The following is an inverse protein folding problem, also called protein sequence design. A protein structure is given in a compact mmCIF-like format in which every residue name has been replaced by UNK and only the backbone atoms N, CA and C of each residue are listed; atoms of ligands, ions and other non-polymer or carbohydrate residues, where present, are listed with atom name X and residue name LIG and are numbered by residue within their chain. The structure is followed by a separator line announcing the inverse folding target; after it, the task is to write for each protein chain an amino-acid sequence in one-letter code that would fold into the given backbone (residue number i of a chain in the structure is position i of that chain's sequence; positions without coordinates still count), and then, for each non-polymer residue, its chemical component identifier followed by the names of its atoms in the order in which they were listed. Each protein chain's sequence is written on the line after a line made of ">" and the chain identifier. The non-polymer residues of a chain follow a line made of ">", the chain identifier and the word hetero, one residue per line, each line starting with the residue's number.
data_IF_350899256312
#
_entry.id   IF_350899256312
#
_cell.length_a   1.000
_cell.length_b   1.000
_cell.length_c   1.000
_cell.angle_alpha   90.00
_cell.angle_beta   90.00
_cell.angle_gamma   90.00
#
_symmetry.space_group_name_H-M   'P 1'
#
loop_
_entity.id
_entity.type
_entity.pdbx_description
1 polymer ?
#
# COMPACT_ATOMS: atom_id res chain seq x y z
N UNK A 1 8.50 -50.47 4.97
CA UNK A 1 7.55 -50.45 5.73
C UNK A 1 6.64 -49.42 5.31
N UNK A 2 5.18 -50.01 4.31
CA UNK A 2 4.19 -48.95 3.88
C UNK A 2 3.66 -48.31 4.46
N UNK A 3 3.73 -46.94 5.14
CA UNK A 3 2.74 -46.38 5.94
C UNK A 3 1.09 -46.90 6.07
N UNK A 4 0.79 -47.37 6.70
CA UNK A 4 -0.84 -47.71 6.70
C UNK A 4 -2.12 -46.65 6.53
N UNK A 5 -3.15 -46.52 5.27
CA UNK A 5 -4.09 -45.79 5.32
C UNK A 5 -4.35 -45.13 6.35
N UNK A 6 -4.32 -44.76 6.90
CA UNK A 6 -4.87 -44.81 8.59
C UNK A 6 -3.41 -43.66 8.93
N UNK A 7 -2.65 -44.00 8.57
CA UNK A 7 -1.54 -42.42 9.00
C UNK A 7 -1.54 -41.72 8.03
N UNK A 8 -1.99 -42.18 6.82
CA UNK A 8 -1.52 -41.21 5.54
C UNK A 8 -3.01 -40.13 5.45
N UNK A 9 -4.27 -40.72 6.20
CA UNK A 9 -5.17 -39.92 6.92
C UNK A 9 -5.06 -39.00 7.58
N UNK A 10 -4.44 -39.48 8.86
CA UNK A 10 -3.67 -38.47 10.04
C UNK A 10 -2.73 -37.48 8.98
N UNK A 11 -1.78 -37.28 8.57
CA UNK A 11 -1.12 -36.71 7.87
C UNK A 11 -1.63 -35.48 7.12
N UNK A 12 -2.80 -36.04 6.20
CA UNK A 12 -3.31 -35.36 5.58
C UNK A 12 -4.32 -34.25 6.67
N UNK A 13 -4.77 -34.81 7.31
CA UNK A 13 -5.83 -33.58 8.25
C UNK A 13 -4.60 -32.81 9.17
N UNK A 14 -3.46 -32.88 9.49
CA UNK A 14 -2.50 -31.97 10.04
C UNK A 14 -2.27 -30.95 8.97
N UNK A 15 -1.74 -31.94 7.59
CA UNK A 15 -1.72 -30.35 6.42
C UNK A 15 -2.79 -29.76 6.18
N UNK A 16 -4.34 -30.34 6.28
CA UNK A 16 -5.31 -29.53 6.17
C UNK A 16 -5.34 -28.51 7.15
N UNK A 17 -5.45 -28.76 8.74
CA UNK A 17 -5.45 -27.57 9.43
C UNK A 17 -4.40 -26.66 9.74
N UNK A 18 -3.35 -27.19 9.05
CA UNK A 18 -2.09 -26.53 9.04
C UNK A 18 -2.46 -25.21 8.02
N UNK A 19 -3.10 -25.43 7.12
CA UNK A 19 -3.64 -24.02 5.93
C UNK A 19 -4.45 -23.77 6.66
N UNK A 20 -5.08 -23.50 7.64
CA UNK A 20 -6.26 -22.62 8.02
C UNK A 20 -5.41 -21.88 8.98
N UNK A 21 -4.87 -21.99 9.86
CA UNK A 21 -3.55 -21.41 10.63
C UNK A 21 -3.45 -19.76 10.32
N UNK A 22 -3.57 -18.80 11.02
CA UNK A 22 -3.79 -17.12 10.81
C UNK A 22 -1.94 -16.78 10.50
N UNK A 23 -0.90 -17.65 11.04
CA UNK A 23 0.26 -17.66 10.52
C UNK A 23 0.54 -18.12 8.84
N UNK A 24 0.08 -19.06 8.81
CA UNK A 24 -0.08 -19.52 7.04
C UNK A 24 -0.99 -18.54 5.90
N UNK A 25 -1.63 -18.27 6.77
CA UNK A 25 -2.51 -17.32 5.60
C UNK A 25 -1.96 -16.16 5.67
N UNK A 26 -1.41 -15.63 6.50
CA UNK A 26 -0.32 -14.13 6.77
C UNK A 26 1.09 -14.06 5.90
N UNK A 27 1.27 -15.33 5.78
CA UNK A 27 2.61 -15.99 5.00
C UNK A 27 1.78 -16.13 3.21
N UNK A 28 1.50 -16.75 3.32
CA UNK A 28 0.46 -16.81 1.76
C UNK A 28 0.29 -15.19 1.14
N UNK A 29 -0.49 -14.57 1.56
CA UNK A 29 -0.78 -13.34 2.00
C UNK A 29 0.33 -12.21 1.56
N UNK A 30 1.57 -12.52 2.18
CA UNK A 30 3.00 -11.84 1.88
C UNK A 30 3.49 -12.11 0.66
N UNK A 31 3.19 -13.18 0.84
CA UNK A 31 4.34 -14.01 -0.89
C UNK A 31 3.52 -13.39 -2.24
N UNK A 32 1.91 -12.91 -2.42
CA UNK A 32 1.14 -12.80 -2.84
C UNK A 32 1.04 -10.92 -3.06
N UNK A 33 1.26 -10.47 -2.25
CA UNK A 33 1.34 -8.98 -2.00
C UNK A 33 2.92 -8.87 -3.05
N UNK A 34 3.65 -9.44 -2.54
CA UNK A 34 5.36 -9.14 -3.41
C UNK A 34 5.50 -9.96 -4.93
N UNK A 35 3.97 -10.56 -5.02
CA UNK A 35 3.86 -11.21 -6.39
C UNK A 35 3.53 -10.09 -7.15
N UNK A 36 2.46 -9.37 -6.75
CA UNK A 36 1.77 -8.46 -7.23
C UNK A 36 3.08 -7.28 -7.57
N UNK A 37 3.76 -6.76 -6.33
CA UNK A 37 4.56 -5.78 -6.39
C UNK A 37 5.35 -6.14 -7.71
N UNK A 38 5.79 -7.65 -7.62
CA UNK A 38 6.84 -7.57 -8.85
C UNK A 38 6.18 -7.65 -10.28
N UNK A 39 5.14 -8.24 -10.29
CA UNK A 39 4.30 -8.38 -11.61
C UNK A 39 4.02 -7.40 -12.05
N UNK A 40 4.16 -5.78 -11.23
CA UNK A 40 3.77 -4.37 -11.71
C UNK A 40 5.04 -3.68 -12.37
N UNK A 41 6.10 -4.38 -11.94
CA UNK A 41 7.42 -3.61 -12.64
C UNK A 41 8.20 -4.78 -13.84
N UNK A 42 7.74 -5.91 -13.77
CA UNK A 42 8.33 -6.71 -14.53
C UNK A 42 7.33 -6.51 -15.71
N UNK A 43 5.84 -6.33 -15.95
CA UNK A 43 5.19 -6.13 -16.84
C UNK A 43 5.33 -5.11 -17.49
N UNK A 44 5.50 -3.47 -16.80
CA UNK A 44 5.93 -2.67 -17.56
C UNK A 44 7.36 -2.68 -18.23
N UNK A 45 8.05 -3.40 -17.27
CA UNK A 45 9.59 -3.13 -18.53
C UNK A 45 9.38 -4.43 -19.71
N UNK A 46 8.53 -5.21 -19.41
CA UNK A 46 8.25 -6.09 -20.70
C UNK A 46 7.20 -5.64 -21.70
N UNK A 47 6.46 -4.76 -21.53
CA UNK A 47 5.76 -4.40 -22.27
C UNK A 47 4.11 -4.88 -22.63
N UNK A 48 3.92 -5.24 -21.21
CA UNK A 48 2.92 -6.41 -21.28
C UNK A 48 1.64 -5.44 -20.46
N UNK A 49 0.82 -4.57 -21.28
CA UNK A 49 0.38 -3.42 -20.90
C UNK A 49 -1.10 -4.52 -20.06
N UNK A 50 -1.48 -5.26 -20.59
CA UNK A 50 -2.54 -6.16 -19.73
C UNK A 50 -2.18 -7.02 -18.30
N UNK A 51 -1.26 -7.13 -18.40
CA UNK A 51 -0.75 -7.74 -17.24
C UNK A 51 -0.50 -6.33 -16.02
N UNK A 52 0.07 -5.45 -16.35
CA UNK A 52 0.44 -4.31 -15.99
C UNK A 52 -0.67 -3.55 -15.61
N UNK A 53 -1.99 -3.32 -16.07
CA UNK A 53 -3.43 -3.11 -15.72
C UNK A 53 -4.10 -4.04 -14.71
N UNK A 54 -3.13 -5.38 -15.12
CA UNK A 54 -3.68 -6.06 -13.58
C UNK A 54 -3.22 -6.50 -12.48
N UNK A 55 -2.55 -5.51 -12.48
CA UNK A 55 -1.80 -5.19 -10.98
C UNK A 55 -2.84 -4.46 -10.00
N UNK A 56 -2.86 -3.37 -10.96
CA UNK A 56 -3.89 -2.16 -10.25
C UNK A 56 -5.17 -1.97 -10.08
N UNK A 57 -6.06 -1.65 -9.16
CA UNK A 57 -7.20 -1.42 -9.28
C UNK A 57 -7.66 -0.07 -10.40
N UNK A 58 -8.26 -0.42 -10.83
CA UNK A 58 -8.57 0.43 -12.40
C UNK A 58 -10.32 1.45 -12.42
N UNK A 59 -10.26 1.96 -11.14
CA UNK A 59 -11.33 3.00 -10.75
C UNK A 59 -10.65 4.14 -9.98
N UNK A 60 -11.48 5.32 -10.02
CA UNK A 60 -11.29 6.44 -9.05
C UNK A 60 -10.52 6.64 -8.06
N UNK A 61 -10.04 5.06 -7.26
CA UNK A 61 -9.77 5.08 -6.24
C UNK A 61 -7.97 5.26 -5.96
N UNK A 62 -7.69 4.47 -7.71
CA UNK A 62 -6.54 4.17 -7.71
C UNK A 62 -5.25 5.67 -7.75
N UNK A 63 -4.62 5.48 -6.87
CA UNK A 63 -3.26 6.67 -6.31
C UNK A 63 -1.93 6.52 -7.01
N UNK A 64 -1.44 7.16 -7.56
CA UNK A 64 0.13 7.37 -8.15
C UNK A 64 0.34 8.90 -7.96
N UNK A 65 1.82 8.08 -7.05
CA UNK A 65 2.49 9.21 -6.63
C UNK A 65 3.77 9.32 -7.60
N UNK A 66 4.43 10.19 -7.66
CA UNK A 66 5.93 10.90 -8.53
C UNK A 66 7.05 11.66 -7.76
N UNK A 67 8.04 10.92 -7.04
CA UNK A 67 8.44 11.96 -6.78
C UNK A 67 10.14 12.25 -7.17
N UNK A 68 10.96 13.11 -8.09
CA UNK A 68 12.20 13.06 -7.85
C UNK A 68 12.61 14.71 -7.62
N UNK A 69 14.34 14.27 -7.39
CA UNK A 69 14.70 15.31 -6.66
C UNK A 69 14.40 16.99 -6.60
N UNK A 70 13.29 17.57 -7.80
CA UNK A 70 12.84 18.62 -7.85
C UNK A 70 11.68 19.08 -8.53
N UNK A 71 10.75 17.90 -8.66
CA UNK A 71 9.65 17.33 -8.97
C UNK A 71 8.40 16.59 -8.01
N UNK A 72 7.47 16.98 -8.01
CA UNK A 72 6.55 16.23 -7.54
C UNK A 72 5.35 15.90 -8.31
N UNK A 73 4.48 14.94 -8.53
CA UNK A 73 3.10 14.76 -9.33
C UNK A 73 2.18 13.82 -8.73
N UNK A 74 1.01 14.13 -8.53
CA UNK A 74 -0.12 12.91 -7.62
C UNK A 74 -0.94 12.74 -8.77
N UNK A 75 -1.42 11.75 -9.19
CA UNK A 75 -2.36 11.36 -10.16
C UNK A 75 -3.60 10.33 -9.51
N UNK A 76 -4.98 11.52 -9.25
CA UNK A 76 -5.94 10.59 -8.26
C UNK A 76 -6.81 10.13 -9.42
N UNK A 77 -7.35 8.60 -9.40
CA UNK A 77 -8.37 7.93 -9.90
C UNK A 77 -7.13 7.45 -11.02
N UNK A 78 -7.76 6.34 -11.55
CA UNK A 78 -7.12 5.58 -12.92
C UNK A 78 -7.27 6.29 -13.83
N UNK A 79 -8.13 7.23 -14.33
CA UNK A 79 -8.05 7.76 -15.96
C UNK A 79 -7.20 8.82 -15.52
N UNK A 80 -6.46 9.31 -14.85
CA UNK A 80 -5.49 10.15 -14.70
C UNK A 80 -4.08 9.92 -14.98
N UNK A 81 -3.77 8.54 -14.58
CA UNK A 81 -2.70 7.73 -14.87
C UNK A 81 -2.68 6.63 -15.67
N UNK A 82 -3.63 5.71 -15.34
CA UNK A 82 -3.37 4.21 -16.20
C UNK A 82 -3.65 4.59 -17.83
N UNK A 83 -4.81 5.33 -18.71
CA UNK A 83 -4.24 5.57 -19.77
C UNK A 83 -3.00 6.07 -20.54
N UNK A 84 -2.24 6.77 -19.79
CA UNK A 84 -1.07 7.72 -20.23
C UNK A 84 -0.06 6.58 -20.46
N UNK A 85 0.03 5.84 -18.97
CA UNK A 85 0.73 5.25 -18.35
C UNK A 85 0.88 3.68 -19.63
N UNK A 86 -0.19 3.04 -20.01
CA UNK A 86 -0.40 2.61 -21.11
C UNK A 86 0.02 2.59 -22.29
N UNK A 87 0.13 4.11 -22.71
CA UNK A 87 0.55 4.58 -23.81
C UNK A 87 2.03 4.63 -23.95
N UNK A 88 2.55 4.67 -23.04
CA UNK A 88 4.11 4.98 -22.75
C UNK A 88 4.64 3.62 -23.11
N UNK A 89 4.14 2.82 -22.06
CA UNK A 89 4.41 1.18 -22.12
C UNK A 89 4.28 0.79 -23.71
N UNK A 90 3.55 1.00 -24.73
CA UNK A 90 3.00 0.61 -25.88
C UNK A 90 4.36 1.51 -26.87
N UNK A 91 4.69 2.82 -26.49
CA UNK A 91 5.40 3.52 -26.89
C UNK A 91 6.55 3.38 -27.44
N UNK A 92 7.52 2.39 -26.73
CA UNK A 92 9.03 1.78 -26.32
C UNK A 92 9.29 0.58 -26.29
N UNK A 93 10.16 0.19 -26.60
CA UNK A 93 10.69 -1.29 -26.68
C UNK A 93 10.71 -1.85 -25.13
N UNK A 94 10.46 -3.45 -25.27
CA UNK A 94 10.70 -4.19 -24.02
C UNK A 94 12.29 -3.73 -23.87
N UNK A 95 12.38 -3.58 -22.50
CA UNK A 95 13.61 -3.30 -21.83
C UNK A 95 14.36 -4.73 -20.49
N UNK A 96 15.49 -5.55 -20.79
CA UNK A 96 16.01 -6.18 -19.87
C UNK A 96 17.00 -5.83 -18.49
N UNK A 97 16.05 -6.18 -17.26
CA UNK A 97 16.20 -5.66 -16.80
C UNK A 97 16.86 -6.85 -15.72
N UNK A 98 17.40 -6.28 -14.15
CA UNK A 98 17.34 -7.03 -13.12
C UNK A 98 16.79 -5.93 -12.10
N UNK A 99 15.98 -6.59 -11.39
CA UNK A 99 15.27 -5.73 -10.22
C UNK A 99 15.43 -6.57 -8.92
N UNK A 100 16.59 -5.85 -7.85
CA UNK A 100 16.82 -6.16 -6.93
C UNK A 100 15.92 -5.37 -5.89
N UNK A 101 15.48 -5.46 -4.46
CA UNK A 101 14.48 -5.52 -3.84
C UNK A 101 14.91 -5.74 -2.63
N UNK A 102 15.38 -4.85 -1.96
CA UNK A 102 15.71 -4.99 -0.27
C UNK A 102 14.83 -3.85 0.81
N UNK A 103 14.86 -4.60 2.15
CA UNK A 103 14.99 -3.36 3.02
C UNK A 103 13.59 -3.31 3.15
N UNK A 104 12.83 -4.69 3.42
CA UNK A 104 11.31 -4.62 2.82
C UNK A 104 10.50 -4.38 4.09
N UNK A 105 10.09 -3.47 4.11
CA UNK A 105 8.38 -3.12 5.25
C UNK A 105 7.23 -4.03 5.09
N UNK A 106 6.42 -4.61 4.88
CA UNK A 106 5.17 -5.02 4.79
C UNK A 106 4.20 -5.16 6.23
N UNK A 107 3.20 -4.68 6.12
CA UNK A 107 2.18 -4.79 7.00
C UNK A 107 1.03 -5.40 6.00
N UNK A 108 0.50 -6.32 6.72
CA UNK A 108 -1.18 -6.73 6.52
C UNK A 108 -1.86 -6.75 7.31
N UNK A 109 -3.29 -6.53 6.95
CA UNK A 109 -4.32 -6.08 7.98
C UNK A 109 -5.67 -6.93 7.18
N UNK A 110 -5.98 -7.66 7.42
CA UNK A 110 -6.77 -8.39 6.53
C UNK A 110 -7.07 -8.29 4.94
N UNK A 111 -7.99 -7.43 4.61
CA UNK A 111 -8.19 -7.35 2.99
C UNK A 111 -7.03 -6.24 2.56
N UNK A 112 -6.21 -5.46 3.47
CA UNK A 112 -5.46 -4.18 2.82
C UNK A 112 -4.01 -4.40 3.63
N UNK A 113 -3.10 -4.05 2.77
CA UNK A 113 -1.50 -4.32 2.73
C UNK A 113 -0.69 -2.62 2.69
N UNK A 114 0.42 -2.89 3.17
CA UNK A 114 1.29 -1.49 3.11
C UNK A 114 2.62 -1.55 2.98
N UNK A 115 3.55 -2.13 1.86
CA UNK A 115 4.86 -2.47 1.20
C UNK A 115 5.91 -1.19 1.17
N UNK A 116 6.78 -1.61 1.67
CA UNK A 116 7.83 -0.20 0.93
C UNK A 116 8.95 -0.87 0.69
N UNK A 117 10.07 -0.55 0.30
CA UNK A 117 11.19 -1.16 -0.46
C UNK A 117 12.02 -0.34 -0.78
N UNK A 118 13.37 -0.98 -0.26
CA UNK A 118 14.58 -0.14 -1.62
C UNK A 118 14.23 -0.85 -2.89
N UNK A 119 13.87 0.09 -4.31
CA UNK A 119 14.44 -0.69 -5.41
C UNK A 119 15.51 -0.61 -6.24
N UNK A 120 16.52 -1.65 -6.71
CA UNK A 120 17.40 -0.92 -7.83
C UNK A 120 17.24 -1.56 -9.34
N UNK A 121 16.73 -1.14 -10.41
CA UNK A 121 16.62 -1.38 -11.37
C UNK A 121 17.78 -1.33 -12.58
N UNK A 122 18.43 -2.46 -12.88
CA UNK A 122 19.96 -2.23 -13.35
C UNK A 122 19.59 -2.94 -15.24
N UNK A 123 19.71 -1.75 -15.62
CA UNK A 123 19.04 -2.12 -17.17
C UNK A 123 20.68 -2.98 -18.00
N UNK A 124 20.31 -4.27 -18.68
CA UNK A 124 21.19 -4.73 -18.92
C UNK A 124 21.57 -4.64 -20.32
N UNK A 125 21.17 -4.19 -21.17
CA UNK A 125 21.57 -3.69 -22.77
C UNK A 125 21.96 -2.13 -22.95
N UNK A 126 22.26 -1.22 -22.18
CA UNK A 126 22.99 -0.18 -22.32
C UNK A 126 23.47 0.26 -21.41
N UNK A 127 24.09 1.51 -21.81
CA UNK A 127 25.07 2.06 -20.53
C UNK A 127 24.70 2.91 -19.61
N UNK A 128 22.79 2.44 -19.88
CA UNK A 128 21.94 3.61 -18.38
C UNK A 128 22.51 3.38 -17.41
N UNK A 129 22.75 4.24 -16.15
CA UNK A 129 22.81 3.92 -14.96
C UNK A 129 21.95 3.45 -13.86
N UNK A 130 22.00 2.34 -13.07
CA UNK A 130 20.84 1.60 -12.40
C UNK A 130 19.98 2.54 -11.98
N UNK A 131 18.74 2.79 -11.83
CA UNK A 131 17.97 3.69 -11.08
C UNK A 131 17.77 2.68 -9.68
N UNK A 132 17.85 3.89 -9.09
CA UNK A 132 17.49 3.71 -7.35
C UNK A 132 16.38 4.36 -7.31
N UNK A 133 15.62 3.88 -6.74
CA UNK A 133 14.23 4.27 -5.57
C UNK A 133 14.10 3.51 -4.64
N UNK A 134 13.48 4.68 -3.35
CA UNK A 134 12.26 4.18 -2.74
C UNK A 134 10.91 4.08 -2.80
N UNK A 135 10.28 2.66 -3.01
CA UNK A 135 8.92 2.44 -3.24
C UNK A 135 8.09 2.14 -2.08
N UNK A 136 7.23 2.87 -2.34
CA UNK A 136 5.88 1.83 -1.52
C UNK A 136 4.81 1.87 -2.03
N UNK A 137 3.47 0.59 -1.85
CA UNK A 137 2.88 0.47 -2.43
C UNK A 137 1.62 0.30 -1.21
N UNK A 138 0.53 0.72 -0.92
CA UNK A 138 -0.55 0.29 -0.87
C UNK A 138 -1.57 -0.68 -1.70
N UNK A 139 -1.88 -2.03 -1.10
CA UNK A 139 -2.72 -2.90 -1.73
C UNK A 139 -4.05 -2.92 -0.80
N UNK A 140 -5.05 -3.82 -1.96
CA UNK A 140 -6.38 -4.03 -1.50
C UNK A 140 -6.61 -5.69 -2.02
N UNK A 141 -7.05 -6.38 -1.06
CA UNK A 141 -7.81 -7.57 -1.80
C UNK A 141 -9.37 -7.59 -1.69
N UNK A 142 -9.20 -7.56 -2.99
CA UNK A 142 -10.80 -7.62 -4.06
C UNK A 142 -11.11 -9.26 -4.37
N UNK A 143 -11.96 -9.42 -4.47
CA UNK A 143 -12.38 -10.43 -4.84
C UNK A 143 -11.75 -11.86 -4.78
N UNK A 144 -10.36 -11.94 -3.84
CA UNK A 144 -9.50 -12.78 -3.45
C UNK A 144 -8.39 -12.45 -3.60
N UNK A 145 -8.24 -11.38 -4.86
CA UNK A 145 -6.99 -10.81 -5.70
C UNK A 145 -6.56 -9.97 -4.53
N UNK A 146 -5.02 -9.67 -4.70
CA UNK A 146 -4.48 -8.52 -4.33
C UNK A 146 -4.34 -7.18 -5.52
N UNK A 147 -4.28 -6.24 -5.40
CA UNK A 147 -4.03 -5.11 -6.68
C UNK A 147 -4.28 -3.68 -5.54
N UNK A 148 -2.22 -3.40 -6.38
CA UNK A 148 -2.15 -1.74 -5.87
C UNK A 148 -3.42 -0.86 -6.11
N UNK A 149 -3.85 -0.10 -4.85
CA UNK A 149 -4.69 1.17 -4.81
C UNK A 149 -3.63 2.00 -4.99
N UNK A 150 -2.43 2.38 -4.43
CA UNK A 150 -1.73 3.69 -4.60
C UNK A 150 -0.09 3.30 -4.39
N UNK A 151 0.65 3.95 -5.57
CA UNK A 151 1.88 3.69 -5.38
C UNK A 151 2.53 4.67 -5.37
N UNK A 152 3.41 5.13 -4.24
CA UNK A 152 4.62 6.56 -4.38
C UNK A 152 6.07 5.82 -5.16
N UNK A 153 6.85 6.63 -5.50
CA UNK A 153 8.56 6.07 -6.09
C UNK A 153 9.08 7.71 -5.83
N UNK A 154 10.17 7.41 -4.86
CA UNK A 154 11.11 8.46 -4.45
C UNK A 154 12.48 8.22 -5.27
N UNK A 155 12.25 8.69 -6.74
CA UNK A 155 13.95 8.37 -6.94
C UNK A 155 14.68 9.41 -6.16
N UNK A 156 16.21 8.91 -6.40
CA UNK A 156 17.41 9.43 -6.02
C UNK A 156 17.63 10.07 -4.28
N UNK A 157 16.59 9.78 -3.54
CA UNK A 157 16.41 10.12 -2.15
C UNK A 157 16.94 8.68 -1.43
N UNK A 158 17.83 8.71 -0.56
CA UNK A 158 17.86 8.15 0.56
C UNK A 158 16.76 8.09 1.94
N UNK A 159 15.65 7.89 1.42
CA UNK A 159 14.93 7.94 2.56
C UNK A 159 14.78 6.57 3.40
N UNK A 160 15.29 7.26 4.54
CA UNK A 160 15.82 5.95 5.83
C UNK A 160 13.83 5.82 6.32
N UNK A 161 13.72 4.35 5.91
CA UNK A 161 12.63 3.69 6.56
C UNK A 161 11.84 3.77 8.28
N UNK A 162 12.39 4.93 8.29
CA UNK A 162 11.94 5.27 9.73
C UNK A 162 10.57 5.64 10.26
N UNK A 163 10.32 4.69 11.46
CA UNK A 163 8.29 5.24 11.37
C UNK A 163 7.50 6.31 11.24
N UNK A 164 8.78 7.17 11.67
CA UNK A 164 8.02 8.57 11.18
C UNK A 164 7.29 8.47 9.98
N UNK A 165 8.14 8.13 9.06
CA UNK A 165 8.43 8.40 7.40
C UNK A 165 7.13 7.26 6.91
N UNK A 166 6.99 5.98 7.39
CA UNK A 166 5.78 5.28 7.00
C UNK A 166 4.40 5.81 7.75
N UNK A 167 4.74 6.37 9.19
CA UNK A 167 3.28 6.92 9.69
C UNK A 167 2.61 8.47 8.26
N UNK A 168 3.55 9.14 7.96
CA UNK A 168 3.31 9.94 7.17
C UNK A 168 3.16 9.78 6.04
N UNK A 169 3.45 8.79 5.34
CA UNK A 169 3.08 8.20 3.83
C UNK A 169 1.44 7.49 3.84
N UNK A 170 1.23 6.64 5.17
CA UNK A 170 0.24 6.39 5.11
C UNK A 170 -1.41 7.33 5.28
N UNK A 171 -0.84 8.22 6.69
CA UNK A 171 -1.14 9.95 6.69
C UNK A 171 -1.70 10.70 5.01
N UNK A 172 -0.95 10.65 4.23
CA UNK A 172 -0.70 11.06 3.13
C UNK A 172 -1.97 10.23 1.98
N UNK A 173 -1.96 8.97 2.17
CA UNK A 173 -2.55 7.84 1.35
C UNK A 173 -3.94 8.58 1.48
N UNK A 174 -4.40 7.83 2.38
CA UNK A 174 -6.00 8.25 3.56
C UNK A 174 -6.17 9.91 3.14
N UNK A 175 -5.23 10.62 3.33
CA UNK A 175 -5.49 11.72 2.86
C UNK A 175 -5.95 12.04 1.27
N UNK A 176 -5.57 11.48 0.53
CA UNK A 176 -5.91 11.50 -0.86
C UNK A 176 -7.08 10.82 -1.18
N UNK A 177 -7.05 9.20 -0.62
CA UNK A 177 -8.13 8.97 -0.47
C UNK A 177 -9.58 10.01 -0.64
N UNK A 178 -9.62 10.47 0.87
CA UNK A 178 -10.51 11.17 1.45
C UNK A 178 -10.82 12.41 0.34
N UNK A 179 -9.83 12.93 0.11
CA UNK A 179 -10.19 14.14 -1.52
C UNK A 179 -10.57 13.31 -2.68
N UNK A 180 -10.32 12.27 -3.07
CA UNK A 180 -11.12 11.60 -3.86
C UNK A 180 -12.30 11.05 -3.46
N UNK A 181 -12.99 11.35 -2.20
CA UNK A 181 -14.32 10.99 -2.37
C UNK A 181 -14.22 9.14 -2.00
N UNK A 182 -13.16 8.34 -2.02
CA UNK A 182 -13.42 7.53 -1.41
C UNK A 182 -13.18 7.73 0.19
N UNK A 183 -14.23 7.22 0.89
CA UNK A 183 -14.22 7.35 2.70
C UNK A 183 -14.07 6.57 2.99
N UNK A 184 -14.14 5.12 2.23
CA UNK A 184 -14.16 3.63 2.69
C UNK A 184 -12.76 3.51 2.56
N UNK A 185 -12.07 3.25 1.45
CA UNK A 185 -10.69 2.91 1.70
C UNK A 185 -9.62 3.93 2.71
N UNK A 186 -10.19 5.51 2.45
CA UNK A 186 -9.13 6.44 3.29
C UNK A 186 -9.45 5.67 5.03
N UNK A 187 -10.91 5.15 5.52
CA UNK A 187 -10.74 4.97 6.96
C UNK A 187 -9.60 3.74 6.95
N UNK A 188 -9.90 2.80 5.80
CA UNK A 188 -9.41 1.47 5.89
C UNK A 188 -7.82 2.09 6.30
N UNK A 189 -7.36 2.67 4.98
CA UNK A 189 -5.62 2.99 5.53
C UNK A 189 -5.32 3.99 6.59
N UNK A 190 -6.50 4.88 7.07
CA UNK A 190 -5.43 5.54 8.47
C UNK A 190 -6.11 4.60 9.50
N UNK A 191 -7.05 3.67 9.42
CA UNK A 191 -7.38 2.74 10.87
C UNK A 191 -6.05 2.12 10.58
N UNK A 192 -4.98 1.53 9.39
CA UNK A 192 -3.80 0.82 9.56
C UNK A 192 -2.82 1.47 10.48
N UNK A 193 -2.80 3.30 9.63
CA UNK A 193 -1.72 4.18 10.48
C UNK A 193 -1.93 4.34 11.81
N UNK A 194 -3.41 4.33 12.54
CA UNK A 194 -3.64 4.78 14.13
C UNK A 194 -2.98 2.91 14.13
N UNK A 195 -3.42 1.73 13.87
CA UNK A 195 -2.97 0.61 14.59
C UNK A 195 -1.61 0.47 14.91
N UNK A 196 -0.55 0.74 13.33
CA UNK A 196 0.72 0.99 13.49
C UNK A 196 1.53 1.45 14.62
N UNK A 197 0.75 3.02 14.48
CA UNK A 197 1.25 4.05 15.53
C UNK A 197 0.15 4.37 16.57
N UNK A 198 0.13 3.44 17.82
CA UNK A 198 -1.40 3.73 18.29
C UNK A 198 -0.86 4.95 19.52
N UNK A 199 0.36 5.67 19.89
CA UNK A 199 0.98 6.70 20.14
C UNK A 199 1.24 8.03 19.55
N UNK A 200 0.80 8.21 18.65
CA UNK A 200 0.62 9.36 17.29
C UNK A 200 -0.67 9.78 17.46
N UNK A 201 -0.53 11.28 17.75
CA UNK A 201 -1.74 12.15 17.76
C UNK A 201 -2.27 12.48 16.64
N UNK A 202 -1.41 12.38 15.89
CA UNK A 202 -1.67 13.10 14.17
C UNK A 202 -2.62 11.83 13.90
N UNK A 203 -1.91 10.33 13.64
CA UNK A 203 -2.52 9.09 13.27
C UNK A 203 -4.30 9.28 13.32
N UNK A 204 -4.00 9.49 14.84
CA UNK A 204 -5.92 9.63 15.18
C UNK A 204 -6.35 10.50 14.90
N UNK A 205 -5.76 11.67 14.72
CA UNK A 205 -6.43 12.93 14.67
C UNK A 205 -7.25 13.12 12.95
N UNK A 206 -5.93 11.96 11.72
CA UNK A 206 -6.21 12.10 10.55
C UNK A 206 -7.64 11.21 10.00
N UNK A 207 -7.60 9.77 11.15
CA UNK A 207 -8.17 8.33 11.16
C UNK A 207 -9.99 10.00 11.33
N UNK A 208 -9.84 10.35 12.43
CA UNK A 208 -11.04 10.91 12.98
C UNK A 208 -11.28 11.85 12.31
N UNK A 209 -10.81 12.72 11.50
CA UNK A 209 -10.81 13.72 9.64
C UNK A 209 -11.48 12.46 9.02
N UNK A 210 -11.23 11.48 8.15
CA UNK A 210 -11.96 10.63 7.51
C UNK A 210 -13.51 10.06 7.90
N UNK A 211 -13.45 9.70 9.37
CA UNK A 211 -15.06 9.40 10.01
C UNK A 211 -15.79 10.75 9.74
N UNK A 212 -14.95 11.62 10.14
CA UNK A 212 -16.56 13.07 10.16
C UNK A 212 -16.43 13.28 8.66
N UNK A 213 -15.93 12.61 7.73
CA UNK A 213 -15.64 12.89 6.29
C UNK A 213 -16.96 12.07 5.92
N UNK A 214 -17.05 11.36 6.16
CA UNK A 214 -17.94 9.95 6.13
C UNK A 214 -19.19 9.67 7.05
N UNK A 215 -19.30 10.41 7.63
CA UNK A 215 -20.80 11.06 8.70
C UNK A 215 -20.54 10.36 9.86
N UNK A 216 -20.09 9.41 10.38
CA UNK A 216 -19.77 8.74 11.47
C UNK A 216 -19.03 10.24 12.29
N UNK A 217 -19.74 10.53 13.22
CA UNK A 217 -19.28 11.56 14.53
C UNK A 217 -19.43 10.76 15.55
N UNK A 218 -20.00 9.81 15.64
CA UNK A 218 -19.39 9.11 16.60
C UNK A 218 -17.93 8.78 16.45
N UNK A 219 -17.35 7.90 15.89
CA UNK A 219 -15.62 7.62 15.48
C UNK A 219 -15.38 8.74 15.49
N UNK A 220 -15.17 9.50 14.81
CA UNK A 220 -14.64 10.80 14.67
C UNK A 220 -14.60 11.56 15.80
N UNK A 221 -15.46 11.28 16.94
CA UNK A 221 -15.13 12.01 18.24
C UNK A 221 -14.04 10.93 19.05
N UNK A 222 -14.75 10.05 19.08
CA UNK A 222 -13.70 9.49 19.94
C UNK A 222 -12.26 9.31 19.16
N UNK A 223 -11.89 9.07 18.31
CA UNK A 223 -10.93 9.26 17.70
C UNK A 223 -9.76 10.43 17.77
N UNK A 224 -10.94 12.34 17.65
CA UNK A 224 -10.24 13.12 18.20
C UNK A 224 -9.71 13.49 19.57
N UNK A 225 -10.74 12.61 20.53
CA UNK A 225 -10.35 12.64 22.03
C UNK A 225 -9.16 11.89 22.54
N UNK A 226 -8.67 10.65 21.70
CA UNK A 226 -7.46 9.84 21.86
C UNK A 226 -6.92 10.59 21.22
N UNK A 227 -6.66 11.33 20.12
CA UNK A 227 -5.52 12.17 19.41
C UNK A 227 -5.35 13.42 20.34
N UNK A 228 -6.25 14.26 21.31
CA UNK A 228 -5.98 15.08 22.52
C UNK A 228 -5.60 14.28 23.86
N UNK A 229 -5.66 13.25 24.02
CA UNK A 229 -5.30 12.07 25.02
C UNK A 229 -3.20 11.89 25.04
N UNK A 230 -3.45 11.98 23.66
CA UNK A 230 -1.76 11.60 23.55
C UNK A 230 -1.01 13.04 23.13
N UNK A 231 -1.59 13.94 22.50
CA UNK A 231 -1.07 15.64 22.53
C UNK A 231 -1.91 16.58 23.01
N UNK A 232 -2.38 17.43 23.89
CA UNK A 232 -3.42 17.93 24.11
C UNK A 232 -3.20 19.20 23.60
N UNK A 233 -1.64 19.86 23.19
CA UNK A 233 -1.26 20.63 22.03
C UNK A 233 -1.74 20.84 20.92
N UNK A 234 -2.31 19.51 20.12
CA UNK A 234 -2.72 19.30 18.67
C UNK A 234 -4.19 20.37 18.43
N UNK A 235 -3.66 21.22 17.96
CA UNK A 235 -4.46 22.44 17.83
C UNK A 235 -6.26 21.88 16.53
N UNK A 236 -5.48 21.14 15.85
CA UNK A 236 -5.73 20.76 14.68
C UNK A 236 -7.22 19.99 14.71
N UNK A 237 -6.80 18.65 15.93
CA UNK A 237 -7.79 17.93 16.62
C UNK A 237 -8.66 18.70 17.48
N UNK A 238 -8.67 19.38 18.35
CA UNK A 238 -9.30 20.43 19.03
C UNK A 238 -10.32 21.08 18.49
N UNK A 239 -9.87 21.95 16.95
CA UNK A 239 -10.89 22.43 16.03
C UNK A 239 -11.63 22.05 15.84
N UNK A 240 -11.09 20.22 15.04
CA UNK A 240 -12.20 19.57 14.69
C UNK A 240 -13.13 19.05 15.52
N UNK A 241 -12.86 18.82 16.33
CA UNK A 241 -13.66 18.07 17.65
C UNK A 241 -14.61 19.13 17.78
N UNK A 242 -14.23 20.42 18.07
CA UNK A 242 -15.46 21.43 18.54
C UNK A 242 -16.45 21.97 17.18
N UNK A 243 -16.13 21.36 16.09
CA UNK A 243 -17.38 21.32 14.50
C UNK A 243 -17.89 20.56 14.85
N UNK A 244 -17.65 19.48 15.21
CA UNK A 244 -18.61 17.92 15.01
C UNK A 244 -19.97 18.68 15.98
N UNK A 245 -21.19 17.99 15.12
CA UNK A 245 -22.65 18.12 15.53
C UNK A 245 -22.86 17.37 16.93
#
# INVERSE_FOLDING_TARGET
>A
MIPTARQLRFALSILALLRGSPLFAQSADADDVKRVIRAETETYYQRDTIGWKGTWVNDSTAIRTFITGSSYSVALGWDKFGPSTIASIRGTAPQAVQIDRTNYILHIDGALAYAEYDERTNFLTDSIPPLIARQNRTLVKRNGEWRILSAGSFVGSSFGASPRAVEARLAGVGSDLSLAKNSRDAIEVLALNARLFPGSSDAHATLAAAYAAAGDTGQARQHYEKALSLDPKNGAARKALAKLP
#
